data_IF_769096065535
#
_entry.id   IF_769096065535
#
_cell.length_a   1.000
_cell.length_b   1.000
_cell.length_c   1.000
_cell.angle_alpha   90.00
_cell.angle_beta   90.00
_cell.angle_gamma   90.00
#
_symmetry.space_group_name_H-M   'P 1'
#
loop_
_entity.id
_entity.type
_entity.pdbx_description
1 polymer ?
#
# COMPACT_ATOMS: atom_id res chain seq x y z
N UNK A 1 11.49 13.26 -8.59
CA UNK A 1 11.65 12.30 -7.17
C UNK A 1 11.03 11.04 -7.65
N UNK A 2 11.19 9.70 -7.16
CA UNK A 2 10.38 8.41 -7.78
C UNK A 2 10.03 7.72 -6.44
N UNK A 3 8.69 7.84 -6.40
CA UNK A 3 8.89 6.66 -4.89
C UNK A 3 8.45 5.28 -5.48
N UNK A 4 9.12 3.96 -4.94
CA UNK A 4 8.48 2.23 -4.78
C UNK A 4 7.64 2.63 -3.55
N UNK A 5 6.09 2.09 -3.98
CA UNK A 5 5.80 1.12 -2.70
C UNK A 5 5.62 -0.24 -3.10
N UNK A 6 6.16 -0.84 -2.21
CA UNK A 6 6.38 -2.44 -2.32
C UNK A 6 5.48 -2.82 -1.43
N UNK A 7 4.88 -3.54 -1.68
CA UNK A 7 4.18 -4.76 -1.11
C UNK A 7 4.86 -6.06 -0.21
N UNK A 8 5.43 -5.94 0.67
CA UNK A 8 5.45 -7.18 1.50
C UNK A 8 5.38 -8.81 0.57
N UNK A 9 6.65 -9.78 0.59
CA UNK A 9 6.17 -11.13 -0.10
C UNK A 9 5.08 -11.68 0.72
N UNK A 10 4.98 -12.96 -0.07
CA UNK A 10 3.87 -13.77 0.63
C UNK A 10 4.50 -14.09 1.82
N UNK A 11 3.32 -13.77 2.85
CA UNK A 11 3.68 -13.87 4.19
C UNK A 11 3.02 -15.36 4.66
N UNK A 12 3.53 -15.45 5.87
CA UNK A 12 3.59 -16.57 6.66
C UNK A 12 2.48 -15.60 8.27
N UNK A 13 1.24 -15.25 8.24
CA UNK A 13 0.51 -14.88 9.05
C UNK A 13 0.72 -15.31 10.75
N UNK A 14 1.15 -16.69 10.95
CA UNK A 14 1.35 -17.10 11.73
C UNK A 14 2.78 -16.59 12.77
N UNK A 15 3.92 -16.05 12.20
CA UNK A 15 4.92 -15.66 13.37
C UNK A 15 5.45 -14.64 12.52
N UNK A 16 4.04 -13.85 11.34
CA UNK A 16 4.70 -12.12 10.78
C UNK A 16 5.84 -12.66 10.33
N UNK A 17 5.89 -13.41 9.39
CA UNK A 17 7.42 -13.14 8.51
C UNK A 17 6.89 -13.68 7.13
N UNK A 18 8.07 -14.47 6.59
CA UNK A 18 7.55 -15.02 5.26
C UNK A 18 7.63 -16.59 4.80
N UNK A 19 6.33 -16.54 3.85
CA UNK A 19 6.69 -18.39 3.92
C UNK A 19 7.80 -18.67 2.69
N UNK A 20 7.99 -20.04 2.86
CA UNK A 20 9.35 -20.35 1.71
C UNK A 20 9.06 -19.67 -0.09
N UNK A 21 8.29 -19.50 -0.36
CA UNK A 21 7.76 -19.03 -1.57
C UNK A 21 7.79 -17.64 -1.57
N UNK A 22 7.67 -16.92 -0.15
CA UNK A 22 7.31 -15.15 -0.28
C UNK A 22 8.94 -14.67 0.11
N UNK A 23 10.06 -15.91 0.46
CA UNK A 23 11.49 -15.73 0.38
C UNK A 23 12.16 -15.85 -1.20
N UNK A 24 11.77 -16.17 -1.61
CA UNK A 24 11.70 -16.77 -2.98
C UNK A 24 11.83 -15.78 -3.93
N UNK A 25 10.45 -14.96 -3.21
CA UNK A 25 9.93 -13.58 -4.11
C UNK A 25 11.02 -12.58 -3.55
N UNK A 26 10.56 -12.32 -2.32
CA UNK A 26 11.77 -11.43 -1.67
C UNK A 26 13.05 -11.41 -2.27
N UNK A 27 14.18 -12.45 -2.56
CA UNK A 27 15.56 -12.70 -3.42
C UNK A 27 15.09 -12.08 -5.07
N UNK A 28 14.02 -12.86 -5.32
CA UNK A 28 13.84 -12.06 -7.03
C UNK A 28 13.47 -10.38 -7.15
N UNK A 29 12.49 -10.09 -6.12
CA UNK A 29 12.60 -8.71 -5.93
C UNK A 29 13.78 -7.50 -5.26
N UNK A 30 14.92 -8.49 -5.04
CA UNK A 30 16.23 -7.83 -4.44
C UNK A 30 16.83 -7.65 -5.76
N UNK A 31 17.05 -8.73 -6.52
CA UNK A 31 17.71 -8.51 -7.77
C UNK A 31 17.38 -7.24 -8.62
N UNK A 32 15.91 -7.32 -8.56
CA UNK A 32 15.59 -5.97 -9.48
C UNK A 32 15.69 -4.63 -8.96
N UNK A 33 15.28 -4.22 -7.33
CA UNK A 33 15.74 -3.06 -6.85
C UNK A 33 17.49 -2.85 -6.81
N UNK A 34 18.40 -3.87 -6.72
CA UNK A 34 19.91 -3.50 -6.68
C UNK A 34 20.04 -2.31 -8.18
N UNK A 35 19.01 -2.71 -8.96
CA UNK A 35 19.23 -1.76 -10.00
C UNK A 35 18.85 -0.62 -10.43
N UNK A 36 18.32 -0.18 -8.67
CA UNK A 36 17.80 0.96 -8.77
C UNK A 36 18.54 2.23 -7.96
N UNK A 37 19.09 3.16 -8.04
CA UNK A 37 19.84 4.25 -7.85
C UNK A 37 19.13 4.86 -6.38
N UNK A 38 18.55 4.24 -5.02
CA UNK A 38 17.78 4.38 -4.50
C UNK A 38 18.60 4.89 -3.16
N UNK A 39 17.95 6.33 -2.95
CA UNK A 39 19.09 6.93 -1.94
C UNK A 39 18.27 6.81 -0.81
N UNK A 40 17.22 6.61 -0.18
CA UNK A 40 16.57 6.27 1.14
C UNK A 40 15.85 5.25 1.43
N UNK A 41 15.88 4.04 2.38
CA UNK A 41 14.85 3.08 2.39
C UNK A 41 14.31 3.26 3.64
N UNK A 42 12.94 2.80 3.77
CA UNK A 42 11.90 2.63 4.40
C UNK A 42 10.95 1.26 4.92
N UNK A 43 10.72 1.49 5.90
CA UNK A 43 9.69 0.00 6.29
C UNK A 43 8.89 0.25 7.15
N UNK A 44 7.55 -0.66 6.94
CA UNK A 44 6.84 -1.03 8.23
C UNK A 44 7.34 -1.52 9.27
N UNK A 45 6.58 -1.16 10.48
CA UNK A 45 6.91 -2.19 11.63
C UNK A 45 6.68 -3.66 11.92
N UNK A 46 6.00 -4.19 10.55
CA UNK A 46 5.59 -5.58 10.48
C UNK A 46 6.57 -6.83 10.25
N UNK A 47 6.60 -7.65 10.64
CA UNK A 47 8.20 -8.48 10.27
C UNK A 47 7.87 -8.96 8.75
N UNK A 48 7.03 -9.28 7.89
CA UNK A 48 6.89 -9.59 6.75
C UNK A 48 7.45 -8.61 6.33
N UNK A 49 6.85 -7.54 6.21
CA UNK A 49 7.81 -6.13 5.55
C UNK A 49 9.20 -5.98 5.68
N UNK A 50 9.68 -6.12 6.97
CA UNK A 50 10.98 -5.91 7.43
C UNK A 50 12.05 -7.40 6.84
N UNK A 51 11.49 -8.46 6.43
CA UNK A 51 12.05 -9.57 6.13
C UNK A 51 12.00 -9.69 4.19
N UNK A 52 10.72 -9.03 4.10
CA UNK A 52 10.76 -8.72 2.59
C UNK A 52 12.17 -7.53 2.49
N UNK A 53 12.19 -6.53 3.12
CA UNK A 53 13.27 -5.55 2.71
C UNK A 53 14.61 -6.06 3.10
N UNK A 54 14.76 -6.84 4.10
CA UNK A 54 16.15 -7.45 4.18
C UNK A 54 17.14 -8.03 3.13
N UNK A 55 16.42 -8.76 2.64
CA UNK A 55 17.09 -9.58 0.83
C UNK A 55 17.40 -8.09 0.12
N UNK A 56 16.84 -6.71 -0.34
CA UNK A 56 17.74 -5.82 -0.88
C UNK A 56 18.45 -5.13 -0.16
N UNK A 57 18.59 -4.65 1.10
CA UNK A 57 19.27 -4.23 2.27
C UNK A 57 20.69 -4.80 2.61
N UNK A 58 20.65 -6.25 2.40
CA UNK A 58 21.70 -6.75 2.58
C UNK A 58 22.51 -6.71 1.92
N UNK A 59 21.87 -6.93 0.38
CA UNK A 59 22.67 -6.63 -0.94
C UNK A 59 23.35 -5.61 -1.38
N UNK A 60 22.71 -4.58 -1.12
CA UNK A 60 23.26 -2.98 -0.55
C UNK A 60 24.37 -2.51 0.48
N UNK A 61 24.01 -3.41 1.25
CA UNK A 61 24.65 -3.04 2.71
C UNK A 61 24.14 -1.69 3.60
N UNK A 62 22.69 -1.65 2.96
CA UNK A 62 21.79 -0.24 3.31
C UNK A 62 20.85 -0.84 4.76
N UNK A 63 20.67 0.45 5.28
CA UNK A 63 19.44 0.13 6.21
C UNK A 63 18.22 0.83 6.24
N UNK A 64 17.20 0.47 6.58
CA UNK A 64 15.88 0.99 6.41
C UNK A 64 15.44 1.82 8.04
N UNK A 65 14.73 3.07 7.40
CA UNK A 65 14.21 3.66 8.83
C UNK A 65 12.84 3.23 9.13
N UNK A 66 12.35 2.47 9.98
CA UNK A 66 11.56 1.74 10.05
C UNK A 66 9.93 3.18 10.76
N UNK A 67 9.21 3.50 9.20
CA UNK A 67 8.20 4.13 10.15
C UNK A 67 6.70 3.49 10.53
N UNK A 68 6.30 3.89 11.99
CA UNK A 68 4.74 3.28 12.53
C UNK A 68 3.61 3.29 11.43
N UNK A 69 3.89 4.64 11.08
CA UNK A 69 2.27 4.76 9.99
C UNK A 69 2.52 3.83 9.05
N UNK A 70 3.57 3.33 7.85
CA UNK A 70 3.86 2.32 7.40
C UNK A 70 3.02 0.94 7.74
N UNK A 71 2.66 0.62 8.92
CA UNK A 71 1.80 -0.94 8.93
C UNK A 71 0.73 -0.81 7.95
N UNK A 72 0.20 -1.31 7.82
CA UNK A 72 -1.08 -2.29 7.40
C UNK A 72 -2.35 -1.19 7.34
N UNK A 73 -2.97 -0.82 7.22
CA UNK A 73 -4.32 0.18 7.08
C UNK A 73 -5.29 -0.49 7.49
N UNK A 74 -5.54 -0.28 9.17
CA UNK A 74 -6.26 -1.62 9.61
C UNK A 74 -7.43 -0.63 10.22
N UNK A 75 -8.33 0.04 8.96
CA UNK A 75 -9.45 0.70 9.81
C UNK A 75 -10.69 -0.31 9.68
N UNK A 76 -11.03 0.02 11.30
CA UNK A 76 -11.91 -1.13 11.67
C UNK A 76 -13.27 -0.21 11.77
N UNK A 77 -14.63 -0.66 11.16
CA UNK A 77 -15.95 -0.23 11.37
C UNK A 77 -16.78 -1.53 11.55
N UNK A 78 -18.43 -1.32 12.10
CA UNK A 78 -19.21 -2.13 12.31
C UNK A 78 -19.30 -2.35 10.40
N UNK A 79 -19.55 -3.70 10.25
CA UNK A 79 -20.22 -4.16 8.98
C UNK A 79 -21.54 -3.68 9.08
N UNK A 80 -21.93 -2.48 7.49
CA UNK A 80 -23.30 -2.39 7.76
C UNK A 80 -24.28 -3.28 7.53
N UNK A 81 -24.08 -4.44 6.78
CA UNK A 81 -25.24 -6.18 6.69
C UNK A 81 -24.90 -6.77 8.04
N UNK A 82 -23.80 -7.51 8.34
CA UNK A 82 -24.03 -8.22 9.76
C UNK A 82 -23.96 -7.67 11.00
N UNK A 83 -23.99 -6.32 11.37
CA UNK A 83 -23.11 -5.40 12.59
C UNK A 83 -21.88 -5.95 12.89
N UNK A 84 -21.05 -7.12 12.49
CA UNK A 84 -20.02 -7.04 12.83
C UNK A 84 -18.86 -6.54 12.85
N UNK A 85 -17.81 -6.24 13.90
CA UNK A 85 -16.62 -5.74 13.51
C UNK A 85 -15.79 -5.98 12.49
N UNK A 86 -15.44 -5.36 11.32
CA UNK A 86 -14.27 -5.21 10.14
C UNK A 86 -13.29 -4.77 10.83
N UNK A 87 -12.31 -5.33 10.49
CA UNK A 87 -10.80 -4.93 10.77
C UNK A 87 -9.99 -4.04 9.73
N UNK A 88 -10.56 -4.36 8.55
CA UNK A 88 -10.14 -3.45 6.90
C UNK A 88 -11.03 -2.79 6.78
N UNK A 89 -10.68 -1.94 6.43
CA UNK A 89 -11.22 -0.88 5.26
C UNK A 89 -11.84 -0.89 3.92
N UNK A 90 -10.71 -1.62 3.63
CA UNK A 90 -10.51 -2.45 2.30
C UNK A 90 -11.36 -3.93 1.85
N UNK A 91 -12.10 -4.38 2.39
CA UNK A 91 -12.86 -5.64 2.49
C UNK A 91 -14.23 -5.30 2.88
N UNK A 92 -14.86 -4.34 2.02
CA UNK A 92 -16.54 -3.56 2.18
C UNK A 92 -16.58 -4.33 0.73
N UNK A 93 -18.04 -5.32 0.24
CA UNK A 93 -18.47 -5.83 -0.40
C UNK A 93 -18.95 -4.60 -1.67
N UNK A 94 -18.58 -5.16 -2.99
CA UNK A 94 -19.09 -4.11 -4.07
C UNK A 94 -20.64 -3.13 -3.92
N UNK A 95 -21.42 -4.74 -3.83
CA UNK A 95 -22.71 -4.28 -3.61
C UNK A 95 -22.94 -2.92 -2.27
N UNK A 96 -22.71 -3.25 -1.07
CA UNK A 96 -22.50 -2.26 -0.40
C UNK A 96 -21.83 -0.79 -0.69
N UNK A 97 -20.20 -0.61 -0.57
CA UNK A 97 -19.84 0.91 -0.56
C UNK A 97 -20.09 1.31 -2.01
N UNK A 98 -20.69 0.59 -2.76
CA UNK A 98 -21.39 1.53 -4.27
C UNK A 98 -22.45 2.16 -3.95
N UNK A 99 -23.18 1.79 -3.09
CA UNK A 99 -24.42 2.68 -2.30
C UNK A 99 -24.29 3.68 -1.31
N UNK A 100 -22.62 4.13 -0.99
CA UNK A 100 -21.89 5.40 -0.20
C UNK A 100 -21.39 6.28 -0.97
N UNK A 101 -22.36 7.23 -2.42
CA UNK A 101 -21.11 8.14 -3.23
C UNK A 101 -20.21 8.63 -2.74
N UNK A 102 -19.97 8.86 -1.54
CA UNK A 102 -19.13 9.44 -0.85
C UNK A 102 -17.73 9.47 -0.72
N UNK A 103 -17.85 7.64 -0.40
CA UNK A 103 -16.44 7.23 -0.73
C UNK A 103 -15.69 7.27 -1.95
N UNK A 104 -16.45 7.52 -2.93
CA UNK A 104 -16.03 7.59 -4.47
C UNK A 104 -14.86 8.57 -4.33
N UNK A 105 -15.62 10.01 -3.59
CA UNK A 105 -14.69 11.46 -3.36
C UNK A 105 -13.55 11.56 -2.80
N UNK A 106 -12.74 11.80 -2.82
CA UNK A 106 -11.46 11.33 -1.79
C UNK A 106 -11.36 12.57 -1.14
N UNK A 107 -12.09 13.85 -1.06
CA UNK A 107 -12.24 14.38 0.47
C UNK A 107 -13.59 14.26 1.25
N UNK A 108 -13.98 13.00 0.79
CA UNK A 108 -15.17 12.56 1.88
C UNK A 108 -15.08 10.99 3.15
N UNK A 109 -14.55 10.14 1.93
CA UNK A 109 -14.68 9.12 1.74
C UNK A 109 -14.39 8.69 2.95
N UNK A 110 -13.51 8.92 3.60
CA UNK A 110 -12.86 8.24 5.61
C UNK A 110 -13.57 8.94 6.64
N UNK A 111 -15.08 9.92 6.01
CA UNK A 111 -15.77 10.12 7.15
C UNK A 111 -17.25 9.62 6.55
N UNK A 112 -17.44 8.84 5.07
CA UNK A 112 -18.43 7.77 5.07
C UNK A 112 -19.17 7.45 5.96
N UNK A 113 -20.68 7.31 6.19
CA UNK A 113 -21.20 6.66 7.13
C UNK A 113 -21.04 5.06 6.81
N UNK A 114 -20.60 4.85 5.70
CA UNK A 114 -20.38 3.14 6.15
C UNK A 114 -19.34 2.67 6.97
N UNK A 115 -18.47 4.22 7.65
CA UNK A 115 -17.12 3.61 8.22
C UNK A 115 -17.87 3.99 9.84
N UNK A 116 -19.20 4.90 10.28
CA UNK A 116 -19.83 5.01 11.43
C UNK A 116 -19.54 4.05 12.72
N UNK A 117 -19.13 4.69 13.45
CA UNK A 117 -18.52 4.29 14.74
C UNK A 117 -17.05 2.65 14.37
N UNK A 118 -16.14 3.14 13.49
CA UNK A 118 -15.24 2.90 13.25
C UNK A 118 -14.31 3.97 13.71
N UNK A 119 -12.73 3.59 13.25
CA UNK A 119 -11.49 4.30 13.32
C UNK A 119 -10.97 5.05 12.07
N UNK A 120 -11.71 4.04 11.02
CA UNK A 120 -10.99 4.85 9.46
C UNK A 120 -10.31 6.18 9.13
N UNK A 121 -11.58 7.52 10.04
CA UNK A 121 -11.04 8.70 9.95
C UNK A 121 -9.24 8.65 10.63
N UNK A 122 -9.32 8.27 11.65
CA UNK A 122 -7.98 8.34 12.59
C UNK A 122 -7.06 7.79 11.92
N UNK A 123 -7.10 6.59 11.75
CA UNK A 123 -5.94 5.79 10.52
C UNK A 123 -6.05 6.86 9.41
N UNK A 124 -6.15 6.72 8.09
CA UNK A 124 -6.48 8.04 7.39
C UNK A 124 -5.44 8.98 8.25
N UNK A 125 -5.60 9.81 9.11
CA UNK A 125 -5.26 10.93 9.68
C UNK A 125 -3.67 10.92 9.44
N UNK A 126 -3.48 9.69 10.39
CA UNK A 126 -1.98 9.11 10.57
C UNK A 126 -1.38 9.27 9.36
N UNK A 127 -2.22 8.40 8.49
CA UNK A 127 -1.65 7.98 6.74
C UNK A 127 -0.62 9.46 6.35
N UNK A 128 -1.82 10.59 6.52
CA UNK A 128 -1.31 11.68 5.54
C UNK A 128 0.00 12.36 6.77
N UNK A 129 -0.87 12.73 7.89
CA UNK A 129 0.24 12.97 8.67
C UNK A 129 1.60 12.19 8.63
N UNK A 130 2.06 11.21 8.49
CA UNK A 130 3.20 10.41 8.33
C UNK A 130 3.78 10.64 6.56
N UNK A 131 2.68 11.00 5.48
CA UNK A 131 3.61 11.17 4.28
C UNK A 131 3.88 12.51 4.69
N UNK A 132 3.30 13.66 4.91
CA UNK A 132 3.35 14.66 4.78
C UNK A 132 4.98 15.32 5.69
N UNK A 133 5.01 14.71 6.56
CA UNK A 133 6.17 14.63 7.35
C UNK A 133 7.38 13.81 6.51
N UNK A 134 7.11 12.91 5.73
CA UNK A 134 8.34 11.76 4.87
C UNK A 134 8.43 13.28 3.77
N UNK A 135 7.58 13.48 3.10
CA UNK A 135 7.99 14.33 1.87
C UNK A 135 8.09 15.84 2.22
N UNK A 136 7.81 16.31 3.58
CA UNK A 136 8.74 17.56 3.74
C UNK A 136 10.44 17.27 4.63
N UNK A 137 11.09 16.16 4.61
CA UNK A 137 12.29 15.86 4.69
C UNK A 137 13.00 15.90 3.15
N UNK A 138 12.60 16.06 1.69
CA UNK A 138 12.54 15.93 0.66
C UNK A 138 11.88 17.88 0.34
N UNK A 139 11.48 18.22 0.57
CA UNK A 139 10.85 19.56 0.35
C UNK A 139 9.47 19.61 -0.13
N UNK A 140 8.98 18.65 -0.46
CA UNK A 140 7.62 18.46 -0.73
C UNK A 140 6.41 19.05 0.48
N UNK A 141 5.53 20.27 0.01
CA UNK A 141 4.63 20.04 0.43
C UNK A 141 3.46 20.41 0.05
N UNK A 142 2.26 19.77 0.77
CA UNK A 142 0.28 19.96 -0.31
C UNK A 142 0.25 20.65 -0.04
N UNK A 143 -0.32 21.47 -1.11
CA UNK A 143 -0.89 23.15 -1.32
C UNK A 143 -2.05 22.51 -2.30
N UNK A 144 -3.23 22.16 -1.96
CA UNK A 144 -4.45 22.20 -2.61
C UNK A 144 -4.09 21.02 -3.30
N UNK A 145 -4.64 20.54 -4.60
CA UNK A 145 -4.45 19.34 -5.52
C UNK A 145 -2.83 19.22 -5.92
N UNK A 146 -1.53 20.16 -5.75
CA UNK A 146 -0.62 20.49 -6.25
C UNK A 146 0.01 20.13 -5.02
N UNK A 147 1.44 19.59 -5.28
CA UNK A 147 3.22 20.14 -4.24
C UNK A 147 3.42 20.70 -4.63
N UNK A 148 3.99 21.58 -3.53
CA UNK A 148 5.06 22.80 -3.40
C UNK A 148 6.41 21.89 -3.29
N UNK A 149 7.46 22.41 -3.91
CA UNK A 149 9.14 21.95 -4.17
C UNK A 149 10.06 23.00 -4.74
N UNK A 150 10.77 23.65 -3.88
CA UNK A 150 11.75 24.61 -4.48
C UNK A 150 12.89 23.97 -5.24
N UNK A 151 13.27 22.59 -4.41
CA UNK A 151 14.06 21.74 -5.26
C UNK A 151 13.89 20.51 -5.84
N UNK A 152 13.14 20.49 -6.12
CA UNK A 152 12.70 19.14 -7.12
C UNK A 152 13.85 18.19 -7.85
N UNK A 153 14.28 16.93 -6.92
CA UNK A 153 15.54 16.53 -7.38
C UNK A 153 15.31 14.85 -7.88
N UNK A 154 15.82 14.31 -8.84
CA UNK A 154 15.54 13.09 -9.67
C UNK A 154 16.54 11.93 -8.82
N UNK A 155 15.78 11.40 -7.37
CA UNK A 155 16.18 10.50 -6.37
C UNK A 155 14.72 9.52 -6.41
N UNK A 156 15.66 8.33 -5.65
CA UNK A 156 14.38 7.41 -5.53
C UNK A 156 14.21 6.85 -3.85
N UNK A 157 13.39 7.03 -3.51
CA UNK A 157 12.79 6.04 -2.55
C UNK A 157 11.85 5.19 -2.22
N UNK A 158 12.28 4.30 -1.15
CA UNK A 158 11.38 2.46 -1.17
C UNK A 158 10.97 2.52 -0.27
N UNK A 159 9.48 2.38 -0.30
CA UNK A 159 8.89 2.01 0.94
C UNK A 159 8.56 0.37 1.09
N UNK A 160 8.91 -0.19 2.32
CA UNK A 160 8.62 -1.49 1.83
C UNK A 160 6.81 -1.62 2.86
N UNK A 161 5.74 -2.45 2.37
CA UNK A 161 5.05 -1.87 3.32
C UNK A 161 3.84 -2.91 2.82
N UNK A 162 2.39 -2.41 2.48
CA UNK A 162 1.36 -3.54 2.43
C UNK A 162 0.25 -2.77 1.32
N UNK A 163 -0.85 -4.01 1.44
CA UNK A 163 -1.58 -3.38 0.05
C UNK A 163 -2.52 -2.69 0.62
N UNK A 164 -2.89 -1.95 1.98
CA UNK A 164 -3.97 -1.12 2.18
C UNK A 164 -3.33 0.18 2.85
N UNK A 165 -2.27 0.00 2.89
CA UNK A 165 -0.90 1.13 3.19
C UNK A 165 -0.54 2.03 1.83
N UNK A 166 -0.99 1.09 1.25
CA UNK A 166 0.23 1.53 -0.57
C UNK A 166 -0.54 2.15 -0.85
N UNK A 167 -2.23 1.45 -1.19
CA UNK A 167 -3.26 2.93 -1.64
C UNK A 167 -3.87 3.62 -1.24
N UNK A 168 -3.69 3.67 0.04
CA UNK A 168 -3.87 4.74 1.12
C UNK A 168 -2.98 6.13 0.75
N UNK A 169 -1.48 5.68 0.38
CA UNK A 169 -0.89 6.22 0.95
C UNK A 169 -0.68 7.38 -1.05
N UNK A 170 -1.18 6.12 -2.38
CA UNK A 170 -1.31 6.52 -3.58
C UNK A 170 -2.13 7.38 -3.86
N UNK A 171 -3.49 7.05 -2.88
CA UNK A 171 -4.62 7.90 -3.10
C UNK A 171 -4.43 9.23 -2.61
N UNK A 172 -3.81 9.98 -1.44
CA UNK A 172 -3.28 10.72 -1.00
C UNK A 172 -2.34 11.26 -2.12
N UNK A 173 -1.34 10.58 -2.36
CA UNK A 173 -0.68 11.49 -3.38
C UNK A 173 -1.28 12.09 -4.93
N UNK A 174 -2.19 11.12 -5.35
CA UNK A 174 -2.83 11.62 -6.43
C UNK A 174 -4.17 11.72 -6.53
N UNK A 175 -5.20 12.16 -5.14
CA UNK A 175 -6.58 13.08 -4.92
C UNK A 175 -7.40 12.10 -5.91
N UNK A 176 -6.97 10.73 -5.22
CA UNK A 176 -8.19 9.26 -5.49
C UNK A 176 -8.42 8.76 -4.62
N UNK A 177 -9.55 9.06 -4.06
CA UNK A 177 -10.28 7.82 -3.26
C UNK A 177 -9.52 6.51 -3.15
N UNK A 178 -9.12 6.36 -1.73
CA UNK A 178 -8.32 4.87 -1.49
C UNK A 178 -9.31 4.01 -1.81
N UNK A 179 -10.72 3.97 -1.56
CA UNK A 179 -11.87 3.50 -1.37
C UNK A 179 -12.36 2.74 -2.88
N UNK A 180 -11.93 3.31 -3.70
CA UNK A 180 -11.70 3.32 -5.55
C UNK A 180 -10.57 2.61 -5.66
N UNK A 181 -9.56 2.97 -4.88
CA UNK A 181 -8.10 2.11 -5.63
C UNK A 181 -7.95 0.44 -4.48
N UNK A 182 -8.30 0.41 -3.77
CA UNK A 182 -9.07 -1.04 -3.37
C UNK A 182 -9.49 -1.72 -3.85
N UNK A 183 -10.51 -1.44 -3.88
CA UNK A 183 -11.60 -1.97 -4.82
C UNK A 183 -11.61 -2.29 -6.47
N UNK A 184 -10.89 -1.76 -6.83
CA UNK A 184 -10.88 -1.96 -8.44
C UNK A 184 -9.04 -1.91 -8.45
N UNK A 185 -8.29 -2.20 -8.09
CA UNK A 185 -6.34 -2.15 -8.16
C UNK A 185 -6.36 -3.84 -7.23
N UNK A 186 -5.41 -4.16 -7.92
CA UNK A 186 -4.82 -5.44 -7.23
C UNK A 186 -3.09 -5.19 -7.13
N UNK A 187 -2.78 -5.11 -6.00
CA UNK A 187 -1.20 -5.52 -5.77
C UNK A 187 -1.13 -6.40 -5.70
N UNK A 188 -0.35 -7.49 -6.16
CA UNK A 188 -0.16 -8.74 -5.17
C UNK A 188 1.19 -8.87 -4.10
N UNK A 189 1.36 -9.56 -3.77
CA UNK A 189 2.67 -9.83 -3.32
C UNK A 189 4.11 -9.73 -3.84
N UNK A 190 4.96 -8.93 -3.08
CA UNK A 190 5.94 -8.62 -3.91
C UNK A 190 6.16 -7.62 -4.70
N UNK A 191 4.98 -7.12 -5.12
CA UNK A 191 4.63 -6.20 -6.41
C UNK A 191 5.02 -4.97 -5.86
N UNK A 192 5.58 -3.83 -6.90
CA UNK A 192 6.19 -2.46 -6.76
C UNK A 192 5.63 -1.84 -7.64
N UNK A 193 5.00 -0.70 -7.08
CA UNK A 193 4.44 0.14 -7.24
C UNK A 193 5.20 1.66 -7.30
N UNK A 194 5.17 2.07 -8.99
CA UNK A 194 6.00 3.34 -9.05
C UNK A 194 5.44 4.32 -9.33
N UNK A 195 5.79 5.33 -8.55
CA UNK A 195 5.22 6.74 -8.58
C UNK A 195 6.11 7.73 -9.05
N UNK A 196 6.18 8.56 -9.73
CA UNK A 196 6.83 9.80 -10.25
C UNK A 196 6.18 11.15 -10.07
N UNK A 197 6.95 12.35 -9.96
CA UNK A 197 6.56 13.73 -9.60
C UNK A 197 7.07 14.13 -10.97
N UNK A 198 5.87 14.87 -11.47
CA UNK A 198 6.16 15.33 -12.93
C UNK A 198 5.91 16.91 -12.15
N UNK A 199 6.78 18.29 -12.76
CA UNK A 199 6.92 19.73 -12.41
C UNK A 199 6.97 20.12 -14.05
N UNK A 200 5.91 20.87 -14.32
CA UNK A 200 5.92 21.14 -15.45
C UNK A 200 5.65 22.87 -15.36
N UNK A 201 5.55 23.56 -14.02
CA UNK A 201 5.88 24.73 -13.79
C UNK A 201 6.81 24.71 -12.35
N UNK A 202 7.73 25.60 -12.68
CA UNK A 202 8.57 25.70 -11.78
C UNK A 202 8.06 25.65 -10.16
N UNK A 203 8.47 24.45 -8.75
CA UNK A 203 7.93 24.66 -7.76
C UNK A 203 6.86 24.18 -7.84
N UNK A 204 5.80 23.65 -8.91
CA UNK A 204 4.83 23.35 -8.72
C UNK A 204 4.95 21.37 -9.10
N UNK A 205 4.71 20.64 -8.28
CA UNK A 205 4.52 19.34 -8.87
C UNK A 205 3.30 18.59 -8.69
N UNK A 206 3.17 18.00 -9.07
CA UNK A 206 2.06 16.12 -9.80
C UNK A 206 2.95 14.79 -9.17
N UNK A 207 2.15 14.13 -8.60
CA UNK A 207 2.80 12.69 -8.56
C UNK A 207 1.87 11.89 -9.52
N UNK A 208 2.57 11.13 -10.08
CA UNK A 208 2.08 10.25 -11.44
C UNK A 208 2.28 8.99 -11.03
N UNK A 209 1.44 8.00 -11.11
CA UNK A 209 1.81 6.53 -11.47
C UNK A 209 2.19 5.87 -12.06
N UNK A 210 3.47 5.59 -12.28
CA UNK A 210 4.14 5.16 -13.65
C UNK A 210 3.86 3.51 -13.97
N UNK A 211 3.81 2.74 -12.88
CA UNK A 211 3.43 1.34 -12.56
C UNK A 211 3.45 1.27 -11.45
N UNK A 212 1.84 0.11 -11.71
CA UNK A 212 0.95 -0.17 -10.56
C UNK A 212 1.01 -1.87 -10.57
N UNK A 213 1.48 -2.64 -9.05
CA UNK A 213 1.69 -3.62 -8.82
C UNK A 213 2.21 -4.85 -9.60
N UNK A 214 3.42 -3.99 -10.09
CA UNK A 214 4.44 -4.79 -11.36
C UNK A 214 4.94 -5.51 -10.79
N UNK A 215 5.13 -6.92 -11.23
CA UNK A 215 5.97 -8.42 -11.00
C UNK A 215 6.71 -8.96 -11.54
N UNK A 216 7.03 -7.69 -12.53
CA UNK A 216 8.03 -8.08 -13.62
C UNK A 216 9.34 -8.73 -13.38
N UNK A 217 10.01 -8.80 -11.70
CA UNK A 217 10.82 -9.88 -11.03
C UNK A 217 10.59 -10.60 -11.34
N UNK A 218 9.18 -11.31 -11.36
CA UNK A 218 8.51 -12.52 -11.04
C UNK A 218 8.49 -13.60 -12.37
N UNK A 219 7.96 -12.78 -13.40
CA UNK A 219 7.79 -13.07 -14.57
C UNK A 219 8.82 -13.53 -15.90
N UNK A 220 9.73 -12.38 -15.41
CA UNK A 220 11.70 -12.35 -15.85
C UNK A 220 11.87 -13.54 -15.53
N UNK A 221 11.81 -14.43 -14.14
CA UNK A 221 12.53 -15.20 -13.31
C UNK A 221 11.53 -16.55 -13.63
N UNK A 222 10.34 -17.00 -14.69
CA UNK A 222 9.20 -17.89 -14.57
C UNK A 222 8.47 -18.06 -13.15
N UNK A 223 9.00 -17.23 -11.96
CA UNK A 223 8.22 -17.25 -10.53
C UNK A 223 6.37 -16.97 -11.13
N UNK A 224 5.60 -18.11 -10.26
CA UNK A 224 4.36 -17.42 -10.25
C UNK A 224 4.20 -16.37 -9.27
N UNK A 225 3.22 -15.68 -9.63
CA UNK A 225 2.57 -14.43 -8.43
C UNK A 225 2.04 -15.61 -7.12
N UNK A 226 1.92 -14.86 -6.16
CA UNK A 226 1.31 -15.66 -4.95
C UNK A 226 -0.14 -15.04 -5.19
N UNK A 227 -0.89 -16.07 -4.69
CA UNK A 227 -2.51 -15.90 -4.11
C UNK A 227 -3.03 -15.39 -3.09
N UNK A 228 -2.22 -15.26 -2.21
CA UNK A 228 -2.27 -14.91 -0.31
C UNK A 228 -2.63 -13.23 -0.77
N UNK A 229 -4.08 -13.28 0.33
CA UNK A 229 -4.68 -12.11 0.29
C UNK A 229 -5.94 -11.76 -1.22
N UNK A 230 -5.99 -13.14 -2.16
CA UNK A 230 -6.64 -12.37 -3.22
C UNK A 230 -7.80 -13.29 -3.38
N UNK A 231 -9.07 -12.47 -3.56
CA UNK A 231 -10.54 -13.38 -3.83
C UNK A 231 -10.44 -14.26 -4.93
N UNK A 232 -10.96 -15.39 -5.17
CA UNK A 232 -11.59 -15.87 -6.61
C UNK A 232 -11.98 -15.14 -7.48
N UNK A 233 -11.34 -15.30 -8.82
CA UNK A 233 -11.67 -14.36 -9.76
C UNK A 233 -12.94 -15.01 -10.07
N UNK A 234 -13.73 -16.58 -9.69
CA UNK A 234 -15.06 -17.24 -10.00
C UNK A 234 -15.44 -17.86 -8.94
N UNK A 235 -17.09 -17.62 -8.85
CA UNK A 235 -17.48 -18.67 -7.57
C UNK A 235 -17.09 -19.51 -7.72
N UNK A 236 -16.70 -19.72 -6.15
CA UNK A 236 -15.84 -21.31 -6.02
C UNK A 236 -17.06 -21.87 -5.06
N UNK A 237 -18.02 -21.95 -4.43
CA UNK A 237 -18.94 -22.44 -4.17
C UNK A 237 -19.34 -22.09 -2.66
N UNK A 238 -18.33 -21.27 -2.65
CA UNK A 238 -18.12 -20.78 -0.90
C UNK A 238 -18.48 -19.45 -0.98
N UNK A 239 -19.64 -18.52 0.15
CA UNK A 239 -19.40 -17.29 0.42
C UNK A 239 -18.45 -16.42 1.04
N UNK A 240 -17.33 -15.78 0.76
CA UNK A 240 -16.64 -14.83 1.02
C UNK A 240 -16.88 -13.87 1.99
N UNK A 241 -18.45 -13.61 2.36
CA UNK A 241 -18.54 -12.72 3.59
C UNK A 241 -18.26 -13.50 4.97
N UNK A 242 -17.99 -14.68 4.58
CA UNK A 242 -17.82 -15.23 6.06
C UNK A 242 -16.67 -15.06 6.66
N UNK A 243 -16.39 -14.37 7.66
CA UNK A 243 -14.80 -14.12 8.31
C UNK A 243 -13.95 -15.44 8.37
N UNK A 244 -14.43 -16.91 8.27
CA UNK A 244 -13.81 -17.84 8.36
C UNK A 244 -12.80 -18.62 7.35
N UNK A 245 -13.64 -17.82 5.74
CA UNK A 245 -12.65 -17.78 4.72
C UNK A 245 -11.67 -16.49 4.09
N UNK A 246 -12.13 -15.75 4.80
CA UNK A 246 -10.88 -14.62 4.84
C UNK A 246 -9.98 -14.62 5.93
N UNK A 247 -9.17 -16.33 5.83
CA UNK A 247 -8.23 -16.67 6.82
C UNK A 247 -7.27 -15.52 7.18
N UNK A 248 -7.45 -15.65 8.69
CA UNK A 248 -6.36 -14.84 9.28
C UNK A 248 -5.46 -13.85 9.19
N UNK A 249 -6.20 -12.59 9.19
CA UNK A 249 -5.63 -11.47 9.64
C UNK A 249 -5.61 -11.75 11.49
N UNK A 250 -4.89 -12.35 11.84
CA UNK A 250 -5.17 -12.39 12.98
C UNK A 250 -4.06 -11.02 13.71
N UNK A 251 -4.41 -10.62 14.32
CA UNK A 251 -3.82 -9.45 15.04
C UNK A 251 -2.38 -10.00 15.67
#
# INVERSE_FOLDING_TARGET
MRILLIRHAEPDYTVDSLTPKGRTEAELLSRRLIRYNIRDFYMSPLGRAQDTAAYTLQKLNRKAETLPWLREFMGSYPDPVSGKRRVVAWDVLPRIWTEFPDVMDFRTWYRSSVFEGGNVQEIWQQTVDGVDELLLRYGYRKDGPVWKCDKNKNFTIALFCHFGISMAVLGYLTDISPMVLWHRTLCCPSSVTEIVTEERIRGEVAFRVTKLGDLSHLESAGEKRSTAGLFPECWTGIDSTDPAVNGTLKD
#
